data_IF_092739242692
#
_entry.id   IF_092739242692
#
_cell.length_a   1.000
_cell.length_b   1.000
_cell.length_c   1.000
_cell.angle_alpha   90.00
_cell.angle_beta   90.00
_cell.angle_gamma   90.00
#
_symmetry.space_group_name_H-M   'P 1'
#
loop_
_entity.id
_entity.type
_entity.pdbx_description
1 polymer ?
#
# COMPACT_ATOMS: atom_id res chain seq x y z
N UNK A 1 -6.54 -2.25 -48.17
CA UNK A 1 -6.53 -2.91 -46.43
C UNK A 1 -7.96 -3.13 -46.27
N UNK A 2 -8.12 -4.83 -45.60
CA UNK A 2 -9.22 -5.12 -44.81
C UNK A 2 -9.37 -4.31 -43.48
N UNK A 3 -10.60 -4.09 -43.05
CA UNK A 3 -10.94 -4.03 -41.39
C UNK A 3 -10.13 -4.35 -40.37
N UNK A 4 -10.00 -5.67 -40.84
CA UNK A 4 -9.48 -7.38 -39.76
C UNK A 4 -7.99 -6.38 -39.39
N UNK A 5 -7.31 -6.96 -40.60
CA UNK A 5 -5.88 -6.17 -40.71
C UNK A 5 -5.23 -4.82 -40.41
N UNK A 6 -5.78 -3.86 -40.30
CA UNK A 6 -6.18 -2.42 -39.22
C UNK A 6 -6.17 -2.81 -37.93
N UNK A 7 -7.13 -3.45 -37.35
CA UNK A 7 -7.67 -3.49 -35.77
C UNK A 7 -5.91 -4.56 -35.33
N UNK A 8 -5.60 -5.87 -36.33
CA UNK A 8 -4.00 -6.26 -35.48
C UNK A 8 -3.41 -5.56 -35.81
N UNK A 9 -3.18 -4.43 -36.49
CA UNK A 9 -1.95 -3.69 -36.94
C UNK A 9 -1.95 -2.92 -35.63
N UNK A 10 -2.48 -2.19 -35.63
CA UNK A 10 -3.30 -1.35 -34.33
C UNK A 10 -3.12 -1.72 -33.11
N UNK A 11 -3.42 -2.81 -32.70
CA UNK A 11 -3.50 -3.59 -31.75
C UNK A 11 -2.45 -3.95 -31.11
N UNK A 12 -1.60 -4.77 -32.44
CA UNK A 12 -0.40 -5.08 -31.70
C UNK A 12 0.73 -4.30 -31.84
N UNK A 13 0.74 -3.22 -32.05
CA UNK A 13 1.75 -1.78 -32.00
C UNK A 13 1.43 -1.29 -30.68
N UNK A 14 0.12 -1.40 -30.59
CA UNK A 14 0.19 -0.47 -28.92
C UNK A 14 -0.04 0.74 -28.74
N UNK A 15 -0.33 1.32 -29.61
CA UNK A 15 -0.39 2.44 -30.40
C UNK A 15 1.07 3.60 -29.94
N UNK A 16 2.33 2.79 -30.57
CA UNK A 16 3.73 3.58 -30.84
C UNK A 16 3.74 3.21 -32.28
N UNK A 17 4.97 4.48 -32.41
CA UNK A 17 5.75 4.17 -33.46
C UNK A 17 6.78 2.98 -33.22
N UNK A 18 6.55 1.64 -34.18
CA UNK A 18 7.74 0.73 -34.49
C UNK A 18 8.81 1.14 -33.85
N UNK A 19 9.78 2.33 -34.38
CA UNK A 19 11.21 2.98 -34.05
C UNK A 19 11.05 3.29 -32.90
N UNK A 20 10.83 4.84 -32.94
CA UNK A 20 10.64 5.97 -32.01
C UNK A 20 9.97 5.52 -30.67
N UNK A 21 8.64 4.51 -30.66
CA UNK A 21 7.76 4.45 -29.51
C UNK A 21 6.69 5.30 -29.28
N UNK A 22 7.12 6.76 -30.01
CA UNK A 22 6.24 7.76 -29.64
C UNK A 22 4.95 7.04 -29.87
N UNK A 23 3.82 8.21 -29.13
CA UNK A 23 2.40 8.32 -29.23
C UNK A 23 1.66 8.21 -30.42
N UNK A 24 0.92 6.99 -31.59
CA UNK A 24 0.21 7.47 -32.56
C UNK A 24 -0.96 7.94 -32.51
N UNK A 25 -1.59 8.22 -31.55
CA UNK A 25 -2.88 8.78 -31.22
C UNK A 25 -2.39 10.20 -30.61
N UNK A 26 -3.75 11.09 -30.85
CA UNK A 26 -3.66 12.35 -29.79
C UNK A 26 -5.39 12.43 -28.92
N UNK A 27 -4.81 13.01 -28.01
CA UNK A 27 -6.33 13.93 -27.64
C UNK A 27 -6.46 15.06 -28.17
N UNK A 28 -7.55 15.67 -28.64
CA UNK A 28 -8.13 17.39 -29.15
C UNK A 28 -7.99 17.62 -27.86
N UNK A 29 -8.04 19.16 -27.95
CA UNK A 29 -8.21 20.33 -27.06
C UNK A 29 -9.38 20.19 -26.24
N UNK A 30 -10.37 19.35 -27.33
CA UNK A 30 -12.18 19.20 -27.24
C UNK A 30 -12.39 17.73 -26.32
N UNK A 31 -12.65 17.43 -25.41
CA UNK A 31 -13.84 16.28 -25.25
C UNK A 31 -14.03 15.21 -26.11
N UNK A 32 -14.41 15.86 -26.99
CA UNK A 32 -15.32 14.69 -28.23
C UNK A 32 -14.46 14.34 -29.07
N UNK A 33 -13.30 15.01 -29.31
CA UNK A 33 -12.25 14.37 -30.82
C UNK A 33 -10.83 13.73 -30.16
N UNK A 34 -10.83 12.99 -30.94
CA UNK A 34 -9.61 12.08 -30.85
C UNK A 34 -8.43 11.93 -32.64
N UNK A 35 -7.46 11.98 -32.89
CA UNK A 35 -7.46 11.88 -33.90
C UNK A 35 -6.26 10.77 -34.18
N UNK A 36 -5.89 9.93 -35.02
CA UNK A 36 -4.47 9.14 -35.00
C UNK A 36 -3.31 10.07 -35.69
N UNK A 37 -2.20 10.26 -35.20
CA UNK A 37 -1.09 10.18 -35.94
C UNK A 37 -0.50 9.60 -36.44
N UNK A 38 -0.63 8.33 -36.33
CA UNK A 38 0.13 7.00 -36.75
C UNK A 38 0.00 6.94 -38.23
N UNK A 39 0.50 5.98 -39.25
CA UNK A 39 0.67 5.98 -40.99
C UNK A 39 0.96 4.51 -40.44
N UNK A 40 -0.13 3.68 -41.60
CA UNK A 40 0.33 2.13 -41.60
C UNK A 40 1.25 2.10 -42.95
N UNK A 41 2.51 1.63 -43.11
CA UNK A 41 3.69 2.26 -43.52
C UNK A 41 3.56 0.33 -44.24
N UNK A 42 3.91 0.14 -45.70
CA UNK A 42 4.11 -1.06 -46.58
C UNK A 42 5.84 -1.13 -46.43
N UNK A 43 6.08 -2.08 -45.98
CA UNK A 43 6.92 -3.24 -45.91
C UNK A 43 7.76 -3.06 -47.22
N UNK A 44 6.58 -3.87 -48.52
CA UNK A 44 6.93 -3.61 -49.78
C UNK A 44 5.81 -3.02 -50.06
N UNK A 45 6.53 -1.76 -50.99
CA UNK A 45 5.62 -0.85 -51.41
C UNK A 45 3.80 -1.03 -52.17
N UNK A 46 3.15 -0.37 -52.70
CA UNK A 46 1.55 -0.49 -52.66
C UNK A 46 1.73 -1.22 -54.43
N UNK A 47 2.93 -0.37 -54.80
CA UNK A 47 2.73 -0.61 -56.70
C UNK A 47 4.34 -0.66 -56.77
N UNK A 48 4.57 -0.84 -58.26
CA UNK A 48 6.18 -1.58 -58.64
C UNK A 48 7.05 -0.23 -58.43
N UNK A 49 6.35 0.99 -58.99
CA UNK A 49 7.00 2.30 -58.80
C UNK A 49 6.91 2.89 -57.36
N UNK A 50 6.69 2.22 -56.17
CA UNK A 50 7.16 2.38 -54.78
C UNK A 50 7.86 2.26 -54.80
N UNK A 51 8.58 2.54 -52.97
CA UNK A 51 9.68 2.34 -52.29
C UNK A 51 9.37 0.63 -52.13
N UNK A 52 10.44 0.09 -51.68
CA UNK A 52 10.65 -1.25 -52.30
C UNK A 52 9.65 -2.15 -53.09
N UNK A 53 8.97 -1.77 -54.36
CA UNK A 53 7.91 -1.78 -55.18
C UNK A 53 8.09 -3.48 -55.35
N UNK A 54 9.48 -3.71 -56.09
CA UNK A 54 10.01 -5.01 -57.13
C UNK A 54 9.58 -6.08 -56.37
N UNK A 55 8.44 -6.60 -56.57
CA UNK A 55 8.38 -7.98 -55.52
C UNK A 55 7.09 -8.58 -56.21
N UNK A 56 7.22 -10.22 -56.10
CA UNK A 56 6.13 -10.96 -56.49
C UNK A 56 5.19 -10.92 -55.59
N UNK A 57 4.88 -10.10 -54.56
CA UNK A 57 3.51 -10.41 -53.85
C UNK A 57 2.76 -9.73 -54.46
N UNK A 58 1.50 -10.26 -54.58
CA UNK A 58 0.25 -9.88 -55.56
C UNK A 58 -0.29 -8.23 -54.42
N UNK A 59 -1.40 -7.80 -55.12
CA UNK A 59 -1.95 -6.60 -54.19
C UNK A 59 -2.91 -6.67 -52.89
N UNK A 60 -3.38 -7.94 -52.49
CA UNK A 60 -3.63 -8.35 -52.02
C UNK A 60 -2.63 -9.09 -50.79
N UNK A 61 -1.64 -9.33 -51.24
CA UNK A 61 -0.18 -9.76 -49.40
C UNK A 61 0.05 -8.03 -49.53
N UNK A 62 0.53 -7.63 -50.64
CA UNK A 62 0.82 -5.73 -50.32
C UNK A 62 -0.03 -5.01 -49.25
N UNK A 63 -1.59 -5.32 -49.21
CA UNK A 63 -2.22 -4.64 -48.67
C UNK A 63 -2.75 -5.53 -47.62
N UNK A 64 -1.53 -6.62 -46.47
CA UNK A 64 -2.05 -7.68 -45.78
C UNK A 64 -1.51 -6.90 -43.99
N UNK A 65 -1.87 -7.37 -43.11
CA UNK A 65 -1.05 -7.24 -42.47
C UNK A 65 0.80 -7.01 -42.01
N UNK A 66 0.59 -8.14 -42.24
CA UNK A 66 1.96 -8.85 -42.38
C UNK A 66 3.31 -8.45 -43.33
N UNK A 67 2.70 -7.56 -43.91
CA UNK A 67 3.46 -6.54 -44.91
C UNK A 67 2.93 -4.92 -44.66
N UNK A 68 2.30 -4.79 -43.78
CA UNK A 68 2.47 -3.26 -42.99
C UNK A 68 2.97 -2.84 -41.27
N UNK A 69 3.79 -1.91 -41.28
CA UNK A 69 4.78 -1.67 -40.12
C UNK A 69 3.88 -0.48 -39.79
N UNK A 70 3.74 -0.36 -38.23
CA UNK A 70 2.85 1.04 -37.82
C UNK A 70 3.79 2.18 -37.33
N UNK A 71 3.91 3.19 -38.17
CA UNK A 71 5.09 4.47 -37.84
C UNK A 71 4.23 6.20 -37.43
N UNK A 72 5.30 6.55 -36.99
CA UNK A 72 5.14 7.99 -37.15
C UNK A 72 5.34 8.67 -38.27
N UNK A 73 5.30 10.07 -38.70
CA UNK A 73 5.23 10.50 -40.07
C UNK A 73 6.86 10.44 -40.61
N UNK A 74 7.61 11.31 -39.68
CA UNK A 74 8.84 11.55 -39.21
C UNK A 74 9.49 9.97 -40.40
N UNK A 75 9.26 8.83 -39.10
CA UNK A 75 9.84 7.57 -39.47
C UNK A 75 9.51 6.54 -40.95
N UNK A 76 7.86 7.33 -41.38
CA UNK A 76 7.60 6.41 -42.50
C UNK A 76 8.43 7.45 -43.78
N UNK A 77 8.04 9.08 -43.54
CA UNK A 77 9.21 9.18 -44.59
C UNK A 77 10.53 9.05 -44.57
N UNK A 78 11.20 8.70 -43.47
CA UNK A 78 12.81 8.34 -43.70
C UNK A 78 12.85 6.78 -44.32
N UNK A 79 11.63 5.90 -43.73
CA UNK A 79 12.19 4.35 -44.53
C UNK A 79 11.43 4.50 -46.02
N UNK A 80 10.95 5.24 -46.62
CA UNK A 80 10.44 5.57 -47.84
C UNK A 80 11.36 6.21 -48.87
N UNK A 81 12.10 7.35 -48.22
CA UNK A 81 13.13 8.40 -48.82
C UNK A 81 14.40 7.27 -48.62
N UNK A 82 14.85 6.32 -47.77
CA UNK A 82 16.14 5.46 -47.68
C UNK A 82 16.21 3.70 -48.14
N UNK A 83 15.52 3.80 -49.23
CA UNK A 83 14.98 2.19 -49.06
C UNK A 83 16.36 1.39 -48.88
N UNK A 84 17.58 1.46 -49.10
CA UNK A 84 19.15 1.24 -48.95
C UNK A 84 18.98 1.21 -47.83
N UNK A 85 18.89 2.01 -46.72
CA UNK A 85 18.99 1.79 -45.54
C UNK A 85 18.00 1.24 -44.91
N UNK A 86 17.18 0.86 -45.31
CA UNK A 86 15.37 0.33 -44.64
C UNK A 86 15.06 -1.05 -45.32
N UNK A 87 16.07 -1.67 -46.13
CA UNK A 87 15.27 -3.27 -46.78
C UNK A 87 14.40 -3.73 -46.13
N UNK A 88 13.68 -4.33 -46.80
CA UNK A 88 12.41 -5.34 -46.82
C UNK A 88 12.81 -6.21 -45.05
N UNK A 89 14.06 -6.94 -45.16
CA UNK A 89 14.28 -8.02 -44.52
C UNK A 89 14.24 -7.12 -42.66
N UNK A 90 14.61 -6.41 -42.81
CA UNK A 90 15.06 -5.14 -41.64
C UNK A 90 13.70 -4.41 -41.12
N UNK A 91 12.78 -4.06 -42.37
CA UNK A 91 11.66 -4.14 -41.69
C UNK A 91 10.80 -4.74 -40.56
N UNK A 92 10.54 -5.94 -41.36
CA UNK A 92 10.42 -7.10 -40.69
C UNK A 92 10.79 -7.30 -39.39
N UNK A 93 11.86 -6.88 -38.95
CA UNK A 93 12.74 -7.48 -37.95
C UNK A 93 11.79 -6.04 -36.81
N UNK A 94 12.35 -4.95 -37.52
CA UNK A 94 11.79 -3.55 -36.53
C UNK A 94 10.58 -4.07 -36.17
N UNK A 95 9.13 -4.16 -37.35
CA UNK A 95 8.06 -4.86 -36.80
C UNK A 95 7.87 -5.75 -35.89
N UNK A 96 8.46 -7.36 -36.13
CA UNK A 96 8.71 -8.09 -34.97
C UNK A 96 9.34 -7.59 -33.60
N UNK A 97 10.46 -6.96 -33.85
CA UNK A 97 10.79 -6.70 -32.49
C UNK A 97 10.04 -5.45 -31.81
N UNK A 98 9.49 -5.00 -32.45
CA UNK A 98 8.49 -3.71 -31.71
C UNK A 98 7.14 -4.65 -30.98
N UNK A 99 6.43 -5.79 -31.73
CA UNK A 99 5.39 -6.20 -31.38
C UNK A 99 5.54 -7.12 -30.18
N UNK A 100 6.86 -7.71 -29.92
CA UNK A 100 7.31 -8.28 -28.63
C UNK A 100 7.39 -7.66 -28.02
N UNK A 101 7.80 -6.75 -28.33
CA UNK A 101 8.30 -5.11 -27.01
C UNK A 101 6.69 -4.75 -26.58
N UNK A 102 6.15 -4.35 -27.30
CA UNK A 102 3.99 -4.36 -26.67
C UNK A 102 3.64 -5.39 -26.21
N UNK A 103 4.28 -6.58 -26.19
CA UNK A 103 3.27 -7.88 -26.16
C UNK A 103 4.25 -8.45 -24.61
N UNK A 104 5.48 -8.02 -24.40
CA UNK A 104 6.27 -7.85 -23.02
C UNK A 104 5.68 -7.18 -22.31
N UNK A 105 5.94 -5.85 -22.25
CA UNK A 105 5.20 -4.26 -22.06
C UNK A 105 4.00 -4.72 -21.09
N UNK A 106 2.99 -4.93 -22.15
CA UNK A 106 1.73 -5.48 -21.26
C UNK A 106 1.35 -6.35 -20.40
N UNK A 107 2.69 -7.67 -20.83
CA UNK A 107 2.25 -8.97 -19.82
C UNK A 107 3.28 -8.44 -18.43
N UNK A 108 4.08 -7.72 -18.16
CA UNK A 108 4.93 -6.96 -17.47
C UNK A 108 4.03 -6.39 -16.02
N UNK A 109 3.14 -5.53 -16.40
CA UNK A 109 2.24 -4.95 -16.39
C UNK A 109 0.80 -5.89 -15.21
N UNK A 110 1.35 -6.47 -15.27
CA UNK A 110 0.72 -7.34 -13.80
C UNK A 110 1.48 -8.40 -12.81
N UNK A 111 2.04 -7.72 -11.80
CA UNK A 111 3.43 -8.54 -11.41
C UNK A 111 2.23 -9.57 -10.51
N UNK A 112 1.88 -10.88 -10.78
CA UNK A 112 0.84 -11.04 -10.11
C UNK A 112 1.85 -11.85 -8.44
N UNK A 113 3.03 -12.02 -8.67
CA UNK A 113 3.66 -11.88 -7.27
C UNK A 113 3.50 -10.81 -6.21
N UNK A 114 3.81 -9.47 -6.91
CA UNK A 114 3.44 -8.43 -6.26
C UNK A 114 2.27 -8.02 -5.72
N UNK A 115 0.84 -8.60 -6.43
CA UNK A 115 -0.28 -8.48 -6.28
C UNK A 115 -0.63 -9.23 -5.30
N UNK A 116 -0.21 -10.29 -5.10
CA UNK A 116 -0.38 -11.38 -4.27
C UNK A 116 0.14 -11.03 -2.38
N UNK A 117 1.30 -10.60 -2.43
CA UNK A 117 1.97 -9.98 -1.89
C UNK A 117 1.16 -9.17 -0.97
N UNK A 118 0.68 -7.89 -1.76
CA UNK A 118 0.01 -6.83 -1.36
C UNK A 118 -1.07 -6.83 -0.66
N UNK A 119 -2.10 -8.08 -1.49
CA UNK A 119 -2.98 -8.86 -0.78
C UNK A 119 -3.01 -9.46 1.12
N UNK A 120 -1.92 -9.99 1.10
CA UNK A 120 -1.34 -10.76 2.10
C UNK A 120 -1.33 -9.89 3.11
N UNK A 121 -0.79 -8.80 2.54
CA UNK A 121 -0.53 -7.58 3.67
C UNK A 121 -1.38 -6.61 3.79
N UNK A 122 -2.77 -6.49 3.10
CA UNK A 122 -3.61 -5.26 3.30
C UNK A 122 -4.70 -6.30 4.44
N UNK A 123 -4.92 -7.57 4.29
CA UNK A 123 -5.61 -8.41 4.98
C UNK A 123 -4.81 -8.16 6.39
N UNK A 124 -4.00 -7.97 7.13
CA UNK A 124 -3.05 -8.13 8.12
C UNK A 124 -3.22 -6.68 8.67
N UNK A 125 -3.61 -5.66 7.73
CA UNK A 125 -4.11 -3.96 7.96
C UNK A 125 -5.49 -3.89 8.42
N UNK A 126 -5.82 -4.77 7.65
CA UNK A 126 -7.47 -4.99 7.89
C UNK A 126 -7.73 -5.64 9.43
N UNK A 127 -6.90 -6.73 9.75
CA UNK A 127 -6.96 -7.48 10.65
C UNK A 127 -6.62 -6.81 12.34
N UNK A 128 -5.50 -5.38 11.70
CA UNK A 128 -5.01 -4.43 12.73
C UNK A 128 -6.68 -3.40 13.18
N UNK A 129 -6.78 -2.99 11.93
CA UNK A 129 -8.08 -2.04 11.87
C UNK A 129 -8.98 -2.58 13.23
N UNK A 130 -9.22 -3.80 12.76
CA UNK A 130 -10.96 -4.38 13.41
C UNK A 130 -9.98 -5.00 14.98
N UNK A 131 -9.44 -5.44 15.20
CA UNK A 131 -8.95 -5.79 16.26
C UNK A 131 -8.40 -5.09 17.64
N UNK A 132 -7.48 -4.11 16.90
CA UNK A 132 -6.99 -2.90 17.55
C UNK A 132 -7.62 -1.71 17.77
N UNK A 133 -9.22 -1.74 17.02
CA UNK A 133 -10.09 -0.86 17.40
C UNK A 133 -9.79 0.49 16.90
N UNK A 134 -9.11 0.68 16.10
CA UNK A 134 -8.32 1.95 15.42
C UNK A 134 -9.24 2.92 15.16
N UNK A 135 -10.06 2.52 14.38
CA UNK A 135 -11.63 3.47 14.24
C UNK A 135 -11.70 3.93 15.48
N UNK A 136 -11.86 3.20 16.66
CA UNK A 136 -12.60 4.13 18.03
C UNK A 136 -11.49 4.32 18.50
N UNK A 137 -10.03 4.69 18.28
CA UNK A 137 -8.46 4.60 18.95
C UNK A 137 -8.68 5.78 20.53
N UNK A 138 -9.03 6.92 19.69
CA UNK A 138 -8.75 8.22 20.68
C UNK A 138 -10.43 7.57 21.82
N UNK A 139 -11.37 7.36 21.76
CA UNK A 139 -12.75 6.85 22.43
C UNK A 139 -12.05 5.84 23.89
N UNK A 140 -11.51 4.16 23.24
CA UNK A 140 -10.83 3.37 23.93
C UNK A 140 -10.03 3.82 25.03
N UNK A 141 -8.77 4.87 24.18
CA UNK A 141 -7.79 5.04 25.02
C UNK A 141 -7.57 6.10 25.95
N UNK A 142 -9.05 7.23 25.82
CA UNK A 142 -9.00 7.92 26.39
C UNK A 142 -9.72 7.50 27.77
N UNK A 143 -10.52 6.40 27.54
CA UNK A 143 -10.49 5.33 28.81
C UNK A 143 -9.72 5.22 29.72
N UNK A 144 -8.64 3.89 28.84
CA UNK A 144 -7.62 3.27 29.61
C UNK A 144 -6.77 4.53 30.12
N UNK A 145 -6.66 5.92 29.89
CA UNK A 145 -6.06 6.37 30.47
C UNK A 145 -6.63 7.62 31.64
N UNK A 146 -8.12 7.51 31.82
CA UNK A 146 -8.47 7.66 32.85
C UNK A 146 -8.32 7.36 34.62
N UNK A 147 -8.43 8.06 35.33
CA UNK A 147 -7.89 7.81 36.71
C UNK A 147 -9.08 6.34 36.83
N UNK A 148 -10.32 6.07 36.19
CA UNK A 148 -11.52 5.13 36.08
C UNK A 148 -11.37 4.17 35.47
N UNK A 149 -9.67 3.55 35.11
CA UNK A 149 -9.55 3.16 33.93
C UNK A 149 -10.37 1.74 33.73
N UNK A 150 -10.50 1.92 32.34
CA UNK A 150 -11.35 0.61 32.07
C UNK A 150 -11.43 0.32 30.23
N UNK A 151 -11.33 -0.69 30.02
CA UNK A 151 -11.32 -1.82 28.95
C UNK A 151 -12.52 -2.21 28.54
N UNK A 152 -12.91 -2.66 27.16
CA UNK A 152 -14.07 -3.61 26.91
C UNK A 152 -14.13 -4.78 27.22
N UNK A 153 -13.98 -5.40 27.71
CA UNK A 153 -14.08 -7.39 27.47
C UNK A 153 -13.76 -7.93 26.95
N UNK A 154 -13.72 -7.54 24.94
CA UNK A 154 -13.21 -8.52 24.20
C UNK A 154 -11.86 -7.80 23.76
N UNK A 155 -11.56 -6.38 24.79
CA UNK A 155 -10.28 -6.12 23.83
C UNK A 155 -8.77 -6.93 24.18
N UNK A 156 -8.53 -7.59 25.38
CA UNK A 156 -7.51 -8.28 25.99
C UNK A 156 -7.44 -9.46 24.72
N UNK A 157 -8.40 -10.33 24.21
CA UNK A 157 -8.85 -11.13 23.96
C UNK A 157 -8.83 -10.89 22.22
N UNK A 158 -9.06 -9.36 21.82
CA UNK A 158 -8.69 -9.20 20.53
C UNK A 158 -7.35 -9.09 19.94
N UNK A 159 -6.75 -8.28 21.23
CA UNK A 159 -5.37 -7.67 21.23
C UNK A 159 -4.07 -8.84 21.11
N UNK A 160 -4.63 -10.06 22.23
CA UNK A 160 -3.81 -11.41 21.79
C UNK A 160 -3.94 -12.11 20.35
N UNK A 161 -5.05 -11.71 19.69
CA UNK A 161 -4.93 -12.46 18.20
C UNK A 161 -4.78 -11.91 17.72
N UNK A 162 -4.50 -10.47 17.66
CA UNK A 162 -3.62 -9.50 16.53
C UNK A 162 -2.57 -9.56 16.60
N UNK A 163 -1.69 -10.01 17.90
CA UNK A 163 0.04 -10.39 18.12
C UNK A 163 -0.29 -12.05 17.80
N UNK A 164 -1.11 -12.36 17.49
CA UNK A 164 -1.19 -14.02 16.99
C UNK A 164 -0.86 -13.77 15.53
N UNK A 165 -1.54 -13.01 15.04
CA UNK A 165 -2.13 -12.89 13.56
C UNK A 165 -0.52 -12.39 12.98
N UNK A 166 0.33 -10.92 13.77
CA UNK A 166 1.78 -10.85 13.42
C UNK A 166 2.23 -11.57 13.31
N UNK A 167 2.65 -12.45 14.33
CA UNK A 167 3.25 -13.75 14.82
C UNK A 167 3.44 -14.68 13.63
N UNK A 168 2.40 -15.00 12.88
CA UNK A 168 2.06 -15.99 12.21
C UNK A 168 2.16 -15.47 10.74
N UNK A 169 2.05 -14.00 10.70
CA UNK A 169 2.74 -13.64 9.02
C UNK A 169 3.94 -14.10 8.56
N UNK A 170 3.88 -14.28 7.08
CA UNK A 170 4.91 -14.33 6.34
C UNK A 170 5.12 -13.22 5.64
N UNK A 171 5.89 -12.12 6.34
CA UNK A 171 6.49 -10.79 5.54
C UNK A 171 7.03 -10.56 4.35
N UNK A 172 6.84 -10.08 3.27
CA UNK A 172 7.74 -9.80 2.36
C UNK A 172 8.67 -8.67 2.27
N UNK A 173 9.84 -9.30 1.97
CA UNK A 173 11.36 -8.11 2.35
C UNK A 173 10.66 -6.90 1.94
N UNK A 174 10.24 -6.51 0.55
CA UNK A 174 9.94 -4.97 0.68
C UNK A 174 9.24 -4.60 1.56
N UNK A 175 8.38 -4.83 2.43
CA UNK A 175 7.59 -4.58 3.85
C UNK A 175 8.02 -4.21 4.87
N UNK A 176 9.48 -4.93 5.27
CA UNK A 176 9.96 -4.63 6.35
C UNK A 176 9.91 -3.99 7.36
N UNK A 177 9.80 -2.24 6.80
CA UNK A 177 9.36 -1.22 7.94
C UNK A 177 8.23 -1.36 8.65
N UNK A 178 7.02 -1.85 7.74
CA UNK A 178 5.23 -2.33 7.87
C UNK A 178 5.78 -3.59 9.16
N UNK A 179 6.48 -4.64 8.45
CA UNK A 179 6.69 -5.91 9.85
C UNK A 179 7.28 -5.20 10.93
N UNK A 180 8.44 -4.35 11.07
CA UNK A 180 8.66 -3.88 12.41
C UNK A 180 7.92 -2.89 12.99
N UNK A 181 7.21 -2.22 12.06
CA UNK A 181 5.64 -1.25 12.55
C UNK A 181 4.18 -2.25 13.31
N UNK A 182 3.71 -3.17 12.67
CA UNK A 182 3.10 -4.27 12.62
C UNK A 182 3.50 -4.86 14.33
N UNK A 183 4.82 -5.97 14.61
CA UNK A 183 5.62 -5.86 15.60
C UNK A 183 5.15 -5.27 16.25
N UNK A 184 5.88 -4.07 16.74
CA UNK A 184 6.09 -3.42 17.75
C UNK A 184 4.64 -2.71 18.25
N UNK A 185 3.71 -2.22 17.22
CA UNK A 185 2.49 -2.39 17.95
C UNK A 185 1.36 -3.79 18.17
N UNK A 186 1.76 -4.52 17.87
CA UNK A 186 1.13 -6.06 18.69
C UNK A 186 1.46 -5.96 19.82
N UNK A 187 3.18 -6.14 20.02
CA UNK A 187 3.81 -6.37 21.43
C UNK A 187 3.09 -5.31 22.61
N UNK A 188 3.18 -3.73 22.06
CA UNK A 188 2.89 -2.88 23.13
C UNK A 188 1.17 -3.07 23.32
N UNK A 189 0.59 -3.48 22.21
CA UNK A 189 -0.78 -3.30 22.89
C UNK A 189 -1.08 -4.57 24.05
N UNK A 190 -0.08 -5.54 23.48
CA UNK A 190 -0.44 -7.17 24.41
C UNK A 190 0.12 -6.88 25.38
N UNK A 191 1.18 -5.91 25.85
CA UNK A 191 1.83 -5.61 27.46
C UNK A 191 0.98 -4.63 28.30
N UNK A 192 0.15 -3.60 26.64
CA UNK A 192 -0.78 -3.07 27.63
C UNK A 192 -2.07 -3.59 28.49
N UNK A 193 -2.51 -4.65 27.91
CA UNK A 193 -3.59 -4.98 27.90
C UNK A 193 -3.49 -6.27 28.88
N UNK A 194 -2.09 -6.98 28.73
CA UNK A 194 -1.54 -8.08 30.15
C UNK A 194 -0.88 -7.16 31.54
N UNK A 195 -0.36 -5.85 31.18
CA UNK A 195 -0.52 -4.79 32.63
C UNK A 195 -1.55 -4.37 33.12
N UNK A 196 -2.64 -3.96 32.32
CA UNK A 196 -3.76 -3.37 33.09
C UNK A 196 -4.86 -4.46 33.12
N UNK A 197 -4.84 -5.97 33.24
CA UNK A 197 -5.40 -7.52 33.64
C UNK A 197 -4.60 -7.71 34.86
N UNK A 198 -3.62 -6.97 35.32
CA UNK A 198 -3.23 -7.92 36.57
C UNK A 198 -3.55 -6.59 37.87
N UNK A 199 -4.67 -6.12 37.60
CA UNK A 199 -5.00 -5.49 38.67
C UNK A 199 -6.39 -4.54 38.35
N UNK A 200 -7.53 -5.81 37.74
CA UNK A 200 -8.59 -5.41 36.86
C UNK A 200 -9.85 -6.40 37.84
N UNK A 201 -10.74 -5.59 37.76
CA UNK A 201 -11.80 -6.64 37.90
C UNK A 201 -12.69 -7.01 36.78
N UNK A 202 -13.94 -7.05 36.64
CA UNK A 202 -15.24 -7.44 35.25
C UNK A 202 -16.33 -6.63 36.16
N UNK A 203 -16.65 -5.76 35.16
CA UNK A 203 -17.64 -5.38 35.47
C UNK A 203 -19.10 -5.30 34.36
N UNK A 204 -19.67 -6.04 34.18
CA UNK A 204 -20.22 -5.93 32.87
C UNK A 204 -19.95 -6.55 31.66
N UNK A 205 -19.77 -5.62 30.85
CA UNK A 205 -18.81 -5.68 29.27
C UNK A 205 -17.69 -5.58 29.34
N UNK A 206 -17.05 -4.39 30.51
CA UNK A 206 -15.60 -4.07 30.93
C UNK A 206 -14.94 -5.04 31.92
N UNK A 207 -13.95 -4.74 32.06
CA UNK A 207 -12.80 -4.80 33.03
C UNK A 207 -12.59 -3.71 33.21
N UNK A 208 -12.76 -3.18 34.69
CA UNK A 208 -12.08 -1.98 35.37
C UNK A 208 -11.06 -1.89 36.51
N UNK A 209 -10.60 -1.05 36.73
CA UNK A 209 -9.24 -0.53 37.95
C UNK A 209 -9.57 -1.09 39.34
N UNK A 210 -9.38 -2.40 39.29
CA UNK A 210 -9.31 -2.94 40.86
C UNK A 210 -8.67 -1.70 41.66
N UNK A 211 -9.17 -0.93 42.86
CA UNK A 211 -8.47 -0.28 43.45
C UNK A 211 -8.14 -0.82 45.05
N UNK A 212 -7.56 -1.55 45.06
CA UNK A 212 -7.24 -2.34 45.76
C UNK A 212 -7.42 -1.58 47.40
N UNK A 213 -6.42 -1.16 47.35
CA UNK A 213 -5.90 0.12 48.60
C UNK A 213 -7.35 0.61 49.36
N UNK A 214 -8.82 0.72 48.59
CA UNK A 214 -10.47 0.80 49.30
C UNK A 214 -10.70 -0.55 49.47
N UNK A 215 -10.57 -1.89 49.20
CA UNK A 215 -11.32 -2.80 49.59
C UNK A 215 -11.66 -3.31 51.08
N UNK A 216 -10.28 -3.23 51.47
CA UNK A 216 -10.57 -2.97 53.17
C UNK A 216 -11.34 -2.28 53.76
N UNK A 217 -12.41 -2.10 54.77
CA UNK A 217 -12.73 -1.02 55.48
C UNK A 217 -12.06 0.00 56.40
N UNK A 218 -11.03 -0.82 56.95
CA UNK A 218 -9.96 -0.60 57.82
C UNK A 218 -8.38 -0.88 57.09
N UNK A 219 -8.53 -0.49 55.92
CA UNK A 219 -7.06 -0.56 55.39
C UNK A 219 -5.59 0.09 56.55
N UNK A 220 -4.93 -0.79 57.18
CA UNK A 220 -3.68 -0.53 57.51
C UNK A 220 -2.64 -0.08 56.95
N UNK A 221 -2.49 -0.81 55.89
CA UNK A 221 -1.52 -0.21 54.62
C UNK A 221 -1.90 0.30 53.56
N UNK A 222 -2.80 1.22 53.94
CA UNK A 222 -3.77 2.14 53.46
C UNK A 222 -2.50 2.88 51.85
N UNK A 223 -1.34 3.61 52.75
CA UNK A 223 -0.56 4.26 51.90
C UNK A 223 0.65 3.84 50.70
N UNK A 224 0.39 2.66 51.52
CA UNK A 224 1.35 1.44 50.48
C UNK A 224 0.85 0.92 49.37
N UNK A 225 -0.49 0.27 49.77
CA UNK A 225 -1.11 -0.04 48.83
C UNK A 225 -1.81 1.05 47.29
N UNK A 226 -1.87 2.30 47.72
CA UNK A 226 -2.23 3.20 47.30
C UNK A 226 -0.81 3.98 46.18
N UNK A 227 0.42 3.88 46.86
CA UNK A 227 1.43 3.87 46.27
C UNK A 227 1.81 2.88 44.82
N UNK A 228 1.02 1.48 45.16
CA UNK A 228 1.29 0.17 44.31
C UNK A 228 0.65 0.46 42.97
N UNK A 229 -0.91 0.88 43.29
CA UNK A 229 -2.11 0.92 42.67
C UNK A 229 -1.56 2.24 41.78
N UNK A 230 -1.10 3.69 41.85
CA UNK A 230 -0.86 4.61 41.63
C UNK A 230 0.49 3.95 40.72
N UNK A 231 1.56 3.63 40.95
CA UNK A 231 2.55 2.93 39.89
C UNK A 231 1.84 2.03 39.20
N UNK A 232 1.27 0.72 39.56
CA UNK A 232 0.55 -0.04 38.41
C UNK A 232 -0.05 1.36 37.44
N UNK A 233 -0.94 2.03 37.81
CA UNK A 233 -1.33 2.69 36.90
C UNK A 233 -0.70 3.56 35.67
N UNK A 234 0.51 4.53 36.01
CA UNK A 234 1.93 5.02 35.08
C UNK A 234 1.99 4.02 34.51
N UNK A 235 2.11 2.65 34.84
CA UNK A 235 3.10 1.91 33.80
C UNK A 235 1.71 1.41 32.65
N UNK A 236 0.62 1.15 32.95
CA UNK A 236 -0.31 0.89 32.49
C UNK A 236 -0.48 2.22 31.19
N UNK A 237 -0.11 3.45 31.52
CA UNK A 237 -0.63 4.56 30.73
C UNK A 237 0.94 5.11 29.84
N UNK A 238 1.64 4.36 30.31
CA UNK A 238 2.98 4.60 29.17
C UNK A 238 2.82 3.53 28.31
N UNK A 239 2.61 2.22 28.69
CA UNK A 239 2.33 1.34 27.56
C UNK A 239 1.15 1.66 26.48
N UNK A 240 0.00 2.64 27.12
CA UNK A 240 -0.83 3.06 25.54
C UNK A 240 -0.11 4.28 25.07
N UNK A 241 0.40 4.75 25.88
CA UNK A 241 1.13 6.27 25.29
C UNK A 241 2.52 5.63 24.36
N UNK A 242 3.03 4.03 24.50
CA UNK A 242 4.21 4.00 23.57
C UNK A 242 3.33 2.82 22.36
N UNK A 243 2.00 2.43 23.11
CA UNK A 243 1.46 1.87 21.80
C UNK A 243 0.84 2.54 20.63
N UNK A 244 0.21 4.19 20.67
CA UNK A 244 0.02 4.90 20.21
C UNK A 244 1.01 5.65 19.53
N UNK A 245 2.23 5.54 19.45
CA UNK A 245 3.33 5.93 19.06
C UNK A 245 3.44 5.22 17.67
N UNK A 246 2.94 3.36 18.02
CA UNK A 246 3.80 2.64 17.22
C UNK A 246 2.39 2.37 16.26
N UNK A 247 1.15 2.75 16.88
CA UNK A 247 0.27 3.13 15.92
C UNK A 247 0.04 3.77 14.68
N UNK A 248 0.45 5.05 14.76
CA UNK A 248 0.76 5.86 14.42
C UNK A 248 2.20 6.11 13.32
N UNK A 249 3.47 5.31 13.98
CA UNK A 249 4.55 4.69 12.83
C UNK A 249 3.54 3.99 11.82
N UNK A 250 2.80 2.89 12.26
CA UNK A 250 2.04 1.52 11.30
C UNK A 250 0.82 2.60 10.89
N UNK A 251 0.36 3.35 10.64
CA UNK A 251 -0.58 4.17 9.91
C UNK A 251 0.33 5.21 8.57
N UNK A 252 1.75 5.62 9.19
CA UNK A 252 2.60 6.29 8.39
C UNK A 252 2.97 5.70 6.96
N UNK A 253 3.29 4.20 7.72
CA UNK A 253 4.07 3.09 6.74
C UNK A 253 3.05 2.53 5.57
N UNK A 254 1.69 1.91 6.66
CA UNK A 254 0.52 2.04 5.70
C UNK A 254 -0.12 2.49 4.70
N UNK A 255 0.32 4.62 5.20
CA UNK A 255 -0.29 5.47 4.13
C UNK A 255 0.79 5.38 2.82
N UNK A 256 1.81 4.86 3.19
CA UNK A 256 3.21 5.02 2.00
C UNK A 256 3.07 3.67 1.29
N UNK A 257 2.90 2.55 1.60
CA UNK A 257 3.22 1.12 0.81
C UNK A 257 2.30 0.72 0.21
N UNK A 258 1.09 0.90 1.11
CA UNK A 258 -0.02 -0.02 0.76
C UNK A 258 -1.41 0.90 0.48
N UNK A 259 -2.17 1.62 1.17
CA UNK A 259 -3.09 2.48 1.22
C UNK A 259 -2.76 4.10 1.17
N UNK A 260 -2.54 5.16 0.35
CA UNK A 260 -2.61 6.68 0.54
C UNK A 260 -3.76 7.20 1.52
N UNK A 261 -4.95 6.27 1.32
CA UNK A 261 -6.43 6.97 1.70
C UNK A 261 -6.30 6.60 3.01
N UNK A 262 -5.58 5.33 3.69
CA UNK A 262 -5.41 4.98 5.26
C UNK A 262 -5.71 5.64 6.64
N UNK A 263 -6.51 6.17 6.74
CA UNK A 263 -7.29 7.24 8.01
C UNK A 263 -6.67 8.78 7.58
N UNK A 264 -6.62 8.97 5.80
CA UNK A 264 -6.37 10.21 5.21
C UNK A 264 -7.30 11.57 6.02
N UNK A 265 -8.78 10.99 6.08
CA UNK A 265 -9.43 11.90 6.84
C UNK A 265 -9.51 12.00 8.23
N UNK A 266 -9.33 10.68 9.17
CA UNK A 266 -9.45 11.19 10.24
C UNK A 266 -8.23 11.82 10.98
N UNK A 267 -6.73 11.52 10.06
CA UNK A 267 -5.76 11.94 10.53
C UNK A 267 -5.03 11.13 11.22
N UNK A 268 -3.91 11.81 12.33
CA UNK A 268 -3.12 10.74 13.34
C UNK A 268 -3.98 10.07 14.62
N UNK A 269 -3.44 9.25 15.18
CA UNK A 269 -3.99 8.80 15.85
C UNK A 269 -3.49 9.63 16.94
N UNK A 270 -4.39 10.10 18.27
CA UNK A 270 -4.13 10.92 19.16
C UNK A 270 -5.02 10.54 20.45
N UNK A 271 -4.02 10.73 22.21
CA UNK A 271 -4.84 10.33 23.26
C UNK A 271 -5.34 11.84 23.62
N UNK A 272 -6.07 11.61 24.58
CA UNK A 272 -6.77 12.64 25.78
C UNK A 272 -6.34 11.62 27.17
N UNK A 273 -5.87 12.65 28.03
CA UNK A 273 -5.41 12.37 29.08
C UNK A 273 -5.87 13.10 30.24
N UNK A 274 -6.27 12.82 31.47
CA UNK A 274 -6.88 13.35 32.89
C UNK A 274 -8.10 12.71 33.19
N UNK A 275 -9.01 13.50 33.72
CA UNK A 275 -8.54 14.89 34.48
C UNK A 275 -7.35 14.41 35.36
N UNK A 276 -6.77 15.59 34.93
CA UNK A 276 -5.04 15.51 35.99
C UNK A 276 -5.64 16.65 37.16
N UNK A 277 -4.36 17.00 38.36
CA UNK A 277 -5.21 17.72 39.19
C UNK A 277 -5.50 18.75 39.21
N UNK A 278 -5.36 19.63 37.86
CA UNK A 278 -5.84 21.00 37.92
C UNK A 278 -7.50 20.79 37.25
N UNK A 279 -7.79 19.26 37.13
CA UNK A 279 -9.04 19.14 36.30
C UNK A 279 -9.02 19.69 34.41
N UNK A 280 -7.71 19.49 34.48
CA UNK A 280 -7.41 19.87 32.76
C UNK A 280 -7.17 18.28 32.16
N UNK A 281 -7.90 18.37 30.63
CA UNK A 281 -7.98 17.20 29.99
C UNK A 281 -6.61 17.54 28.71
N UNK A 282 -5.60 17.04 28.71
CA UNK A 282 -4.60 17.08 28.23
C UNK A 282 -4.57 16.07 27.00
N UNK A 283 -4.44 16.76 25.28
CA UNK A 283 -4.03 15.97 24.06
C UNK A 283 -2.33 16.30 23.86
N UNK A 284 -2.42 14.97 23.50
CA UNK A 284 -0.87 14.90 22.51
C UNK A 284 -1.35 13.75 21.71
N UNK A 285 -0.33 13.87 20.49
CA UNK A 285 -0.02 13.24 19.06
C UNK A 285 0.85 12.62 19.46
N UNK A 286 1.50 11.49 20.01
CA UNK A 286 2.39 10.44 20.30
C UNK A 286 3.18 9.64 19.33
N UNK A 287 4.63 10.29 18.68
CA UNK A 287 5.29 9.92 17.58
C UNK A 287 6.54 9.41 18.24
N UNK A 288 6.98 8.04 17.20
CA UNK A 288 8.51 7.84 17.36
C UNK A 288 9.39 8.75 16.45
N UNK A 289 10.53 9.37 17.15
CA UNK A 289 11.48 9.86 16.46
C UNK A 289 12.51 8.77 15.50
N UNK A 290 13.07 8.75 14.46
CA UNK A 290 13.26 8.14 13.47
C UNK A 290 14.71 7.08 14.26
N UNK A 291 15.46 7.57 15.20
CA UNK A 291 16.22 6.95 16.36
C UNK A 291 15.81 5.59 16.96
N UNK A 292 14.22 6.21 17.54
CA UNK A 292 13.35 5.13 18.40
C UNK A 292 12.88 3.95 17.00
N UNK A 293 12.11 4.50 15.55
CA UNK A 293 11.87 3.56 14.93
C UNK A 293 13.22 2.21 14.72
N UNK A 294 14.51 2.87 14.15
CA UNK A 294 15.38 2.31 14.16
C UNK A 294 15.54 0.92 14.91
N UNK A 295 15.62 1.33 16.21
CA UNK A 295 15.56 0.07 17.30
C UNK A 295 14.08 -0.63 17.71
N UNK A 296 13.35 -0.86 16.91
CA UNK A 296 12.48 -1.37 16.91
C UNK A 296 11.91 -2.48 15.90
N UNK A 297 11.54 -3.45 16.51
CA UNK A 297 11.23 -3.60 17.92
C UNK A 297 12.54 -4.36 18.79
N UNK A 298 13.36 -4.26 18.29
CA UNK A 298 14.82 -5.57 19.02
C UNK A 298 14.64 -5.13 20.31
N UNK A 299 14.49 -3.09 20.67
CA UNK A 299 14.44 -2.86 22.16
C UNK A 299 13.14 -3.25 22.77
N UNK A 300 12.11 -4.00 22.57
CA UNK A 300 11.04 -4.21 23.21
C UNK A 300 11.00 -5.84 23.58
N UNK A 301 12.29 -6.50 23.40
CA UNK A 301 12.31 -7.94 23.25
C UNK A 301 12.51 -8.38 24.94
N UNK A 302 12.58 -7.17 25.69
CA UNK A 302 12.97 -7.25 27.31
C UNK A 302 11.25 -7.36 27.71
N UNK A 303 10.09 -7.20 26.97
CA UNK A 303 8.94 -7.58 27.18
C UNK A 303 8.04 -8.50 26.63
N UNK A 304 9.12 -9.52 25.88
CA UNK A 304 8.74 -10.65 24.85
C UNK A 304 8.64 -11.88 25.51
#
# INVERSE_FOLDING_TARGET
MKSKDVKILWGRSGNRCAICKTPLTQEATSPTASFTLGEQAHIVGDKENAARGKSLLTSEERDSYHNLILLCPNHHTEIDKNEVGWPVDKLHQVKSVHELWVTETLSETIDHVRLAQQTAISAVVDTAVELCDLENWQSWTSHALSPSQRWREDMPSALFNFRKRVNATIWPPEFDELSRAAISLSVLLHCASDEFMKHSDSLGNYYVADRFYRRPANNTDYDADLVEFEAWQDRCYDLVRQATKAANWFADVVRRDVNPMFFAAKGRFFIEEGPFEDLSVRVSIPQYTDAEKTALPASLKLYA
#
